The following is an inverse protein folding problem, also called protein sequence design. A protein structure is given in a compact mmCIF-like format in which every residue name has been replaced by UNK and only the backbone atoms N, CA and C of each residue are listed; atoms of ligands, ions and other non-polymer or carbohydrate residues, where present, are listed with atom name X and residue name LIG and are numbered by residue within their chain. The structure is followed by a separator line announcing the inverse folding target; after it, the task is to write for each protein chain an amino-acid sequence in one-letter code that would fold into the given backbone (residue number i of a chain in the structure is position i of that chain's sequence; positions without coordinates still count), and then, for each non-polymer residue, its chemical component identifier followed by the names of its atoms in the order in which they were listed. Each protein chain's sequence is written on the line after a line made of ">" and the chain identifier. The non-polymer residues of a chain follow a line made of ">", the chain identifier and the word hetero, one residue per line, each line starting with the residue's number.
data_IF_290856153594
#
_entry.id   IF_290856153594
#
_cell.length_a   1.000
_cell.length_b   1.000
_cell.length_c   1.000
_cell.angle_alpha   90.00
_cell.angle_beta   90.00
_cell.angle_gamma   90.00
#
_symmetry.space_group_name_H-M   'P 1'
#
loop_
_entity.id
_entity.type
_entity.pdbx_description
1 polymer ?
#
# COMPACT_ATOMS: atom_id res chain seq x y z
N UNK A 1 11.57 15.90 -16.24
CA UNK A 1 11.43 14.27 -15.67
C UNK A 1 12.41 13.61 -16.23
N UNK A 2 12.94 12.48 -15.54
CA UNK A 2 13.94 11.32 -15.91
C UNK A 2 13.32 10.29 -16.27
N UNK A 3 12.76 9.91 -17.58
CA UNK A 3 12.42 8.22 -17.88
C UNK A 3 13.41 7.40 -17.38
N UNK A 4 12.46 6.46 -17.09
CA UNK A 4 13.41 4.84 -17.06
C UNK A 4 13.71 4.38 -18.46
N UNK A 5 14.32 4.01 -18.46
CA UNK A 5 14.91 3.10 -19.74
C UNK A 5 13.92 1.92 -20.16
N UNK A 6 14.15 1.45 -21.41
CA UNK A 6 13.04 0.41 -21.66
C UNK A 6 13.22 -0.79 -21.04
N UNK A 7 14.60 -0.83 -20.66
CA UNK A 7 14.99 -2.36 -19.66
C UNK A 7 14.43 -1.76 -18.15
N UNK A 8 14.48 -0.70 -17.79
CA UNK A 8 13.93 -0.59 -16.52
C UNK A 8 12.56 -0.93 -16.31
N UNK A 9 12.02 -0.13 -17.52
CA UNK A 9 10.19 -0.44 -17.79
C UNK A 9 9.85 -1.68 -17.63
N UNK A 10 10.52 -2.70 -18.59
CA UNK A 10 10.38 -3.96 -18.93
C UNK A 10 10.90 -4.81 -17.33
N UNK A 11 12.01 -4.49 -16.76
CA UNK A 11 12.16 -5.55 -15.32
C UNK A 11 11.13 -4.73 -14.31
N UNK A 12 10.52 -3.78 -13.93
CA UNK A 12 9.54 -3.73 -13.57
C UNK A 12 8.33 -4.28 -13.73
N UNK A 13 7.97 -4.28 -15.14
CA UNK A 13 6.86 -4.92 -15.18
C UNK A 13 7.06 -6.41 -14.80
N UNK A 14 8.11 -6.88 -14.68
CA UNK A 14 8.54 -8.81 -15.02
C UNK A 14 8.45 -8.60 -13.37
N UNK A 15 9.10 -8.00 -12.21
CA UNK A 15 9.63 -7.87 -11.19
C UNK A 15 7.62 -8.21 -10.26
N UNK A 16 6.76 -7.31 -10.84
CA UNK A 16 5.40 -7.07 -10.40
C UNK A 16 5.15 -8.05 -10.82
N UNK A 17 4.62 -8.96 -11.70
CA UNK A 17 4.53 -10.01 -12.45
C UNK A 17 4.60 -11.07 -11.66
N UNK A 18 6.19 -11.46 -11.23
CA UNK A 18 6.35 -12.26 -10.35
C UNK A 18 6.30 -12.24 -9.15
N UNK A 19 6.18 -11.04 -8.58
CA UNK A 19 5.68 -10.70 -7.14
C UNK A 19 3.94 -11.31 -7.21
N UNK A 20 2.67 -11.05 -7.80
CA UNK A 20 1.45 -11.25 -8.18
C UNK A 20 1.55 -12.66 -7.90
N UNK A 21 2.26 -13.34 -9.05
CA UNK A 21 2.55 -15.05 -9.51
C UNK A 21 2.54 -15.42 -7.89
N UNK A 22 3.84 -14.82 -7.26
CA UNK A 22 3.60 -15.69 -5.57
C UNK A 22 2.65 -15.13 -4.35
N UNK A 23 1.92 -14.08 -5.02
CA UNK A 23 0.65 -13.46 -4.18
C UNK A 23 -0.44 -14.56 -4.37
N UNK A 24 -0.57 -15.09 -5.55
CA UNK A 24 -1.21 -15.78 -6.51
C UNK A 24 -1.85 -17.18 -6.21
N UNK A 25 -0.28 -17.66 -5.88
CA UNK A 25 -0.09 -19.03 -5.53
C UNK A 25 -0.01 -18.87 -4.17
N UNK A 26 -0.29 -18.37 -2.72
CA UNK A 26 -0.42 -18.31 -1.44
C UNK A 26 0.30 -19.23 -0.99
N UNK A 27 2.07 -19.18 -1.40
CA UNK A 27 3.07 -19.56 -1.11
C UNK A 27 3.51 -19.28 0.07
N UNK A 28 2.74 -19.60 1.46
CA UNK A 28 3.10 -19.18 2.70
C UNK A 28 3.59 -20.36 3.18
N UNK A 29 5.02 -19.87 3.76
CA UNK A 29 5.73 -20.79 4.75
C UNK A 29 6.17 -22.62 3.91
N UNK A 30 6.60 -22.98 4.93
CA UNK A 30 6.85 -24.48 4.81
C UNK A 30 5.31 -25.75 5.15
N UNK A 31 5.26 -26.85 4.41
CA UNK A 31 4.52 -26.76 5.20
C UNK A 31 4.92 -28.31 5.94
N UNK A 32 3.91 -28.61 7.04
CA UNK A 32 4.19 -29.10 8.33
C UNK A 32 2.88 -30.01 8.69
N UNK A 33 2.89 -31.02 9.33
CA UNK A 33 1.81 -31.71 10.29
C UNK A 33 2.21 -32.04 11.73
N UNK A 34 0.94 -32.37 12.25
CA UNK A 34 0.92 -32.36 13.89
C UNK A 34 -0.32 -33.09 14.06
N UNK A 35 0.26 -34.01 14.91
CA UNK A 35 -0.72 -34.93 15.80
C UNK A 35 -1.58 -33.92 16.91
N UNK A 36 -2.34 -33.71 16.56
CA UNK A 36 -3.95 -33.26 17.87
C UNK A 36 -5.26 -34.11 17.96
N UNK A 37 -4.90 -34.76 19.05
CA UNK A 37 -6.34 -35.59 19.08
C UNK A 37 -5.96 -37.07 18.85
N UNK A 38 -4.96 -37.45 18.77
CA UNK A 38 -4.60 -38.52 17.84
C UNK A 38 -5.31 -38.63 16.39
N UNK A 39 -5.20 -37.26 15.42
CA UNK A 39 -5.50 -36.91 14.59
C UNK A 39 -4.41 -36.23 14.01
N UNK A 40 -3.96 -36.62 12.64
CA UNK A 40 -2.88 -35.91 11.68
C UNK A 40 -3.47 -34.53 10.99
N UNK A 41 -2.90 -33.46 11.31
CA UNK A 41 -3.51 -32.05 11.06
C UNK A 41 -2.31 -31.17 10.30
N UNK A 42 -2.78 -30.65 8.93
CA UNK A 42 -1.58 -30.18 8.29
C UNK A 42 -2.16 -28.33 8.46
N UNK A 43 -0.59 -27.74 8.28
CA UNK A 43 -0.56 -26.42 8.25
C UNK A 43 0.97 -26.06 7.51
N UNK A 44 0.61 -24.80 7.34
CA UNK A 44 1.81 -24.31 6.78
C UNK A 44 2.56 -23.43 7.87
N UNK A 45 4.12 -23.19 7.47
CA UNK A 45 4.48 -22.39 9.34
C UNK A 45 5.24 -21.30 8.26
N UNK A 46 5.71 -20.40 9.19
CA UNK A 46 6.16 -19.60 8.37
C UNK A 46 7.16 -18.38 9.95
N UNK A 47 8.04 -18.05 9.68
CA UNK A 47 8.72 -17.22 10.82
C UNK A 47 8.58 -15.55 10.33
N UNK A 48 7.45 -14.88 11.05
CA UNK A 48 7.49 -13.09 11.09
C UNK A 48 8.27 -12.76 12.49
N UNK A 49 9.27 -12.09 11.76
CA UNK A 49 9.76 -11.24 13.13
C UNK A 49 10.62 -12.66 13.73
N UNK A 50 10.14 -12.49 15.33
CA UNK A 50 10.90 -13.89 16.10
C UNK A 50 10.04 -14.76 16.02
N UNK A 51 8.75 -14.93 15.79
CA UNK A 51 7.81 -15.76 16.27
C UNK A 51 7.47 -16.75 14.95
N UNK A 52 7.15 -18.05 15.08
CA UNK A 52 6.62 -19.07 13.99
C UNK A 52 5.32 -18.88 14.08
N UNK A 53 4.65 -18.92 12.77
CA UNK A 53 3.11 -18.67 12.65
C UNK A 53 2.44 -19.90 11.80
N UNK A 54 1.57 -20.49 12.36
CA UNK A 54 1.01 -21.62 11.66
C UNK A 54 -0.11 -21.35 11.33
N UNK A 55 -0.48 -21.63 10.07
CA UNK A 55 -2.20 -21.49 9.13
C UNK A 55 -2.49 -22.39 8.98
N UNK A 56 -3.84 -23.11 10.09
CA UNK A 56 -4.36 -24.35 9.69
C UNK A 56 -4.94 -24.71 7.82
N UNK A 57 -4.29 -25.65 7.53
CA UNK A 57 -4.77 -26.04 5.98
C UNK A 57 -6.19 -27.19 6.43
N UNK A 58 -5.92 -27.81 7.34
CA UNK A 58 -6.89 -29.09 6.82
C UNK A 58 -6.64 -30.68 7.91
N UNK A 59 -7.10 -31.29 8.29
CA UNK A 59 -7.22 -32.54 8.74
C UNK A 59 -6.41 -33.55 7.70
N UNK A 60 -5.99 -34.78 8.16
CA UNK A 60 -5.11 -35.43 7.26
C UNK A 60 -6.25 -36.43 6.79
N UNK A 61 -6.86 -35.76 5.06
CA UNK A 61 -7.21 -36.35 3.91
C UNK A 61 -7.15 -36.36 2.49
N UNK A 62 -7.91 -37.19 1.52
CA UNK A 62 -7.78 -37.28 0.47
C UNK A 62 -7.62 -35.49 -0.19
N UNK A 63 -8.79 -34.52 0.00
CA UNK A 63 -8.53 -33.27 -0.50
C UNK A 63 -7.23 -32.44 0.22
N UNK A 64 -7.57 -32.58 1.32
CA UNK A 64 -6.03 -31.68 1.70
C UNK A 64 -4.76 -32.47 1.54
N UNK A 65 -4.52 -33.42 1.06
CA UNK A 65 -3.45 -34.11 0.60
C UNK A 65 -2.68 -33.68 -0.88
N UNK A 66 -4.15 -33.69 -1.70
CA UNK A 66 -3.97 -32.59 -2.80
C UNK A 66 -3.46 -31.57 -2.97
N UNK A 67 -4.10 -30.50 -2.14
CA UNK A 67 -4.02 -29.09 -1.48
C UNK A 67 -3.01 -28.70 -1.62
N UNK A 68 -2.13 -29.73 -0.58
CA UNK A 68 -0.26 -29.87 -0.18
C UNK A 68 0.28 -30.14 -1.38
N UNK A 69 -0.16 -30.95 -2.29
CA UNK A 69 0.57 -31.38 -3.50
C UNK A 69 0.79 -30.08 -4.52
N UNK A 70 -0.53 -29.49 -4.72
CA UNK A 70 -0.36 -28.34 -5.65
C UNK A 70 0.65 -27.08 -4.64
N UNK A 71 0.56 -27.48 -3.30
CA UNK A 71 1.34 -26.17 -2.46
C UNK A 71 2.84 -26.44 -2.98
N UNK A 72 3.23 -28.04 -2.64
CA UNK A 72 4.30 -28.17 -2.92
C UNK A 72 5.15 -28.02 -4.89
N UNK A 73 4.25 -28.22 -5.33
CA UNK A 73 4.94 -27.76 -7.14
C UNK A 73 5.18 -26.82 -7.22
N UNK A 74 4.10 -25.83 -6.76
CA UNK A 74 4.25 -24.51 -6.74
C UNK A 74 5.69 -23.31 -5.86
N UNK A 75 5.99 -24.64 -4.83
CA UNK A 75 6.72 -24.48 -4.03
C UNK A 75 8.56 -24.59 -5.04
N UNK A 76 8.52 -25.77 -5.48
CA UNK A 76 9.67 -26.20 -6.39
C UNK A 76 10.71 -24.99 -6.83
N UNK A 77 9.66 -24.32 -7.75
CA UNK A 77 10.39 -23.42 -8.92
C UNK A 77 9.95 -21.92 -8.04
N UNK A 78 10.14 -21.92 -6.91
CA UNK A 78 10.00 -20.61 -5.70
C UNK A 78 11.92 -20.08 -5.54
N UNK A 79 12.66 -21.02 -5.47
CA UNK A 79 14.02 -20.39 -5.23
C UNK A 79 14.49 -19.73 -6.43
N UNK A 80 14.04 -20.20 -7.56
CA UNK A 80 14.29 -19.56 -8.78
C UNK A 80 13.45 -18.46 -9.09
N UNK A 81 12.39 -18.04 -8.77
CA UNK A 81 11.90 -16.85 -9.21
C UNK A 81 12.25 -16.01 -8.14
N UNK A 82 12.25 -16.30 -6.55
CA UNK A 82 13.19 -15.50 -5.63
C UNK A 82 14.81 -15.07 -6.22
N UNK A 83 15.12 -15.63 -6.36
CA UNK A 83 16.81 -15.27 -6.87
C UNK A 83 16.58 -14.62 -8.51
N UNK A 84 15.58 -14.77 -9.05
CA UNK A 84 14.97 -13.94 -10.40
C UNK A 84 14.46 -12.30 -10.22
N UNK A 85 13.48 -12.19 -8.99
CA UNK A 85 13.19 -11.13 -8.50
C UNK A 85 14.39 -10.41 -7.90
N UNK A 86 15.37 -11.03 -7.05
CA UNK A 86 16.38 -10.09 -6.80
C UNK A 86 17.32 -9.75 -7.38
N UNK A 87 17.44 -9.97 -8.51
CA UNK A 87 18.07 -10.08 -9.47
C UNK A 87 17.73 -8.61 -10.75
N UNK A 88 16.31 -8.46 -10.41
CA UNK A 88 15.12 -7.50 -11.40
C UNK A 88 15.43 -6.18 -9.59
N UNK A 89 15.04 -6.38 -8.78
CA UNK A 89 15.55 -5.22 -8.17
C UNK A 89 16.80 -4.97 -7.99
N UNK A 90 17.64 -5.42 -7.82
CA UNK A 90 19.04 -5.04 -8.44
C UNK A 90 19.50 -4.21 -9.15
N UNK A 91 18.85 -4.28 -10.56
CA UNK A 91 18.82 -3.73 -11.82
C UNK A 91 18.37 -2.67 -11.76
N UNK A 92 16.77 -2.42 -11.27
CA UNK A 92 16.04 -1.52 -10.83
C UNK A 92 16.33 0.04 -9.93
N UNK A 93 17.50 -0.92 -9.07
CA UNK A 93 18.03 0.04 -8.20
C UNK A 93 19.02 0.84 -9.05
N UNK A 94 20.18 -0.05 -9.92
CA UNK A 94 21.14 0.61 -10.84
C UNK A 94 20.80 1.85 -11.53
N UNK A 95 19.41 1.35 -12.24
CA UNK A 95 18.81 2.59 -12.89
C UNK A 95 18.02 3.46 -11.78
N UNK A 96 18.08 3.84 -11.31
CA UNK A 96 18.17 4.48 -10.57
C UNK A 96 16.29 4.65 -9.47
N UNK A 97 15.83 4.08 -9.71
CA UNK A 97 14.36 3.36 -8.57
C UNK A 97 15.32 4.03 -7.11
N UNK A 98 14.44 4.29 -6.87
CA UNK A 98 14.44 4.66 -5.00
C UNK A 98 14.22 3.23 -4.43
N UNK A 99 15.08 2.73 -3.20
CA UNK A 99 14.87 1.62 -2.52
C UNK A 99 14.15 2.15 -1.10
N UNK A 100 13.43 1.03 -0.71
CA UNK A 100 12.87 1.44 0.39
C UNK A 100 14.03 1.15 1.34
N UNK A 101 14.04 2.31 2.43
CA UNK A 101 14.92 2.29 3.76
C UNK A 101 14.48 0.31 4.45
N UNK A 102 15.51 0.16 5.45
CA UNK A 102 15.72 -0.82 5.74
C UNK A 102 14.27 -0.82 7.23
N UNK A 103 14.38 -0.04 7.38
CA UNK A 103 12.92 0.20 8.49
C UNK A 103 11.25 0.34 7.72
N UNK A 104 11.45 1.49 7.00
CA UNK A 104 10.02 0.99 5.96
C UNK A 104 10.07 -0.40 5.16
N UNK A 105 11.04 -1.01 4.57
CA UNK A 105 11.04 -2.26 3.86
C UNK A 105 11.14 -3.42 4.27
N UNK A 106 11.36 -3.27 6.04
CA UNK A 106 11.12 -4.35 6.61
C UNK A 106 10.30 -4.64 7.23
N UNK A 107 8.95 -3.45 7.18
CA UNK A 107 7.73 -3.28 8.25
C UNK A 107 7.03 -3.91 7.12
N UNK A 108 6.95 -2.95 5.95
CA UNK A 108 6.05 -3.36 4.28
C UNK A 108 6.36 -5.38 4.17
N UNK A 109 7.47 -5.62 4.35
CA UNK A 109 7.42 -7.19 3.83
C UNK A 109 7.18 -8.06 4.97
N UNK A 110 6.64 -7.80 6.39
CA UNK A 110 6.18 -7.96 7.20
C UNK A 110 4.64 -7.81 7.28
N UNK A 111 4.02 -6.41 6.78
CA UNK A 111 2.96 -6.67 6.17
C UNK A 111 2.62 -7.56 5.22
N UNK A 112 3.14 -7.06 4.28
CA UNK A 112 3.13 -8.15 3.17
C UNK A 112 2.73 -9.57 3.14
N UNK A 113 3.73 -10.36 4.23
CA UNK A 113 3.86 -11.76 4.27
C UNK A 113 2.75 -11.89 5.35
N UNK A 114 1.81 -11.24 6.31
CA UNK A 114 0.75 -11.44 7.15
C UNK A 114 -0.27 -11.44 6.11
N UNK A 115 -0.59 -10.25 5.28
CA UNK A 115 -1.63 -10.55 4.09
C UNK A 115 -1.95 -9.11 4.32
N UNK A 116 -1.63 -7.61 4.40
CA UNK A 116 -2.02 -6.47 4.77
C UNK A 116 -2.56 -6.17 3.18
N UNK A 117 -2.17 -6.34 2.44
CA UNK A 117 -2.16 -6.23 0.93
C UNK A 117 -2.90 -6.50 0.53
N UNK A 118 -3.13 -8.13 0.65
CA UNK A 118 -3.80 -9.27 0.14
C UNK A 118 -5.14 -9.05 0.59
N UNK A 119 -5.56 -8.56 1.66
CA UNK A 119 -6.34 -7.90 2.10
C UNK A 119 -7.39 -6.65 2.42
N UNK A 120 -6.38 -6.19 1.32
CA UNK A 120 -7.08 -4.60 1.09
C UNK A 120 -6.75 -3.45 1.81
N UNK A 121 -5.61 -3.87 2.62
CA UNK A 121 -5.03 -2.57 3.17
C UNK A 121 -3.83 -2.07 1.82
N UNK A 122 -4.13 -0.44 1.94
CA UNK A 122 -3.53 0.28 0.93
C UNK A 122 -2.65 0.98 1.59
N UNK A 123 -1.36 1.47 0.85
CA UNK A 123 -0.43 2.20 1.85
C UNK A 123 -0.52 3.37 0.90
N UNK A 124 -0.43 4.62 1.93
CA UNK A 124 -0.90 5.94 1.52
C UNK A 124 0.44 6.77 1.96
N UNK A 125 0.15 7.75 1.69
CA UNK A 125 1.06 8.96 2.46
C UNK A 125 2.43 9.01 1.31
N UNK A 126 3.23 9.33 1.96
CA UNK A 126 4.79 9.84 1.10
C UNK A 126 5.29 8.48 0.89
N UNK A 127 5.37 7.31 1.47
CA UNK A 127 5.47 6.24 0.55
C UNK A 127 4.91 5.43 -0.22
N UNK A 128 3.57 5.75 -0.57
CA UNK A 128 2.89 5.66 -1.53
C UNK A 128 3.11 6.01 -2.98
N UNK A 129 4.10 7.29 -2.89
CA UNK A 129 3.86 8.50 -3.95
C UNK A 129 5.50 7.78 -4.12
N UNK A 130 6.38 7.57 -3.30
CA UNK A 130 7.81 7.43 -3.72
C UNK A 130 7.66 5.89 -5.03
N UNK A 131 6.24 5.08 -4.25
CA UNK A 131 6.54 3.88 -5.26
C UNK A 131 5.66 3.82 -6.46
N UNK A 132 5.02 5.00 -6.99
CA UNK A 132 4.39 5.70 -8.31
C UNK A 132 5.67 5.97 -9.22
N UNK A 133 6.88 6.12 -8.83
CA UNK A 133 7.71 6.15 -9.92
C UNK A 133 8.11 5.04 -10.67
N UNK A 134 7.66 4.04 -10.46
CA UNK A 134 7.53 2.09 -10.91
C UNK A 134 6.63 2.23 -12.26
N UNK A 135 5.47 2.49 -11.46
CA UNK A 135 4.11 2.51 -12.31
C UNK A 135 4.32 3.54 -13.25
N UNK A 136 4.66 4.96 -13.06
CA UNK A 136 4.87 5.95 -14.13
C UNK A 136 5.91 5.93 -14.91
N UNK A 137 6.84 4.89 -14.68
CA UNK A 137 8.41 4.56 -15.72
C UNK A 137 9.17 5.74 -15.75
N UNK A 138 9.12 6.96 -14.38
CA UNK A 138 9.86 8.00 -14.53
C UNK A 138 10.01 7.78 -13.05
N UNK A 139 11.63 8.34 -13.08
CA UNK A 139 12.40 8.91 -11.24
C UNK A 139 11.68 10.32 -11.04
N UNK A 140 11.45 9.93 -9.15
CA UNK A 140 11.55 10.68 -8.62
C UNK A 140 12.57 12.33 -8.32
N UNK A 141 12.21 13.55 -8.01
CA UNK A 141 13.44 14.46 -7.88
C UNK A 141 14.01 13.71 -6.51
N UNK A 142 15.35 13.74 -6.26
CA UNK A 142 16.35 13.49 -5.31
C UNK A 142 16.14 13.99 -4.38
N UNK A 143 15.36 15.46 -4.37
CA UNK A 143 14.84 16.41 -2.52
C UNK A 143 14.23 16.20 -2.16
N UNK A 144 12.80 15.75 -3.27
CA UNK A 144 11.64 15.85 -3.34
C UNK A 144 10.57 15.08 -2.57
N UNK A 145 11.55 13.93 -1.62
CA UNK A 145 10.82 13.07 -1.15
C UNK A 145 12.00 13.10 0.63
N UNK A 146 11.61 14.21 1.51
CA UNK A 146 12.05 13.22 2.78
C UNK A 146 11.64 12.27 3.30
N UNK A 147 12.15 11.60 4.67
CA UNK A 147 11.55 10.37 5.07
C UNK A 147 10.67 10.68 5.99
N UNK A 148 9.55 10.83 5.74
CA UNK A 148 8.40 10.92 6.85
C UNK A 148 8.36 9.73 7.87
N UNK A 149 8.60 9.53 8.82
CA UNK A 149 9.41 8.31 10.02
C UNK A 149 7.52 7.56 10.07
N UNK A 150 7.14 7.80 9.03
CA UNK A 150 5.34 7.24 9.20
C UNK A 150 4.78 6.89 8.26
N UNK A 151 4.20 5.48 7.95
CA UNK A 151 3.61 4.31 7.30
C UNK A 151 2.34 4.78 7.34
N UNK A 152 1.69 5.25 6.31
CA UNK A 152 -0.08 5.52 6.25
C UNK A 152 -0.54 3.79 5.52
N UNK A 153 -1.47 3.47 6.47
CA UNK A 153 -2.20 1.94 5.92
C UNK A 153 -3.62 2.47 5.96
N UNK A 154 -3.98 2.28 4.85
CA UNK A 154 -5.63 3.02 4.54
C UNK A 154 -6.62 1.47 4.12
N UNK A 155 -7.31 1.58 4.80
CA UNK A 155 -8.38 0.18 4.78
C UNK A 155 -10.20 0.77 4.52
N UNK A 156 -10.67 0.17 3.50
CA UNK A 156 -12.50 0.21 4.10
C UNK A 156 -12.72 -0.89 5.42
N UNK A 157 -13.53 0.16 6.40
CA UNK A 157 -14.34 -0.13 7.03
C UNK A 157 -15.00 -1.56 6.71
N UNK A 158 -16.00 -1.55 5.50
CA UNK A 158 -16.71 -2.58 5.02
C UNK A 158 -16.14 -4.06 4.06
N UNK A 159 -15.39 -3.34 3.60
CA UNK A 159 -14.80 -4.88 2.73
C UNK A 159 -13.87 -5.61 3.11
N UNK A 160 -13.95 -5.54 4.21
CA UNK A 160 -12.94 -6.28 5.21
C UNK A 160 -13.60 -7.36 5.40
N UNK A 161 -15.02 -8.09 4.96
CA UNK A 161 -15.53 -9.29 5.07
C UNK A 161 -16.22 -10.08 3.33
N UNK A 162 -15.69 -9.87 2.61
CA UNK A 162 -15.96 -10.20 1.19
C UNK A 162 -14.77 -11.06 0.79
N UNK A 163 -14.02 -12.26 1.25
CA UNK A 163 -12.88 -13.24 0.58
C UNK A 163 -13.83 -14.49 0.63
N UNK A 164 -14.21 -15.11 -0.79
CA UNK A 164 -14.81 -15.82 -0.57
C UNK A 164 -14.22 -17.27 -0.21
N UNK A 165 -15.04 -18.35 0.60
CA UNK A 165 -14.74 -19.46 0.96
C UNK A 165 -13.21 -19.53 1.52
N UNK A 166 -12.54 -18.86 2.16
CA UNK A 166 -11.73 -19.34 2.52
C UNK A 166 -11.36 -18.68 4.42
N UNK A 167 -11.56 -20.08 5.41
CA UNK A 167 -11.26 -19.30 6.93
C UNK A 167 -9.98 -19.30 6.87
N UNK A 168 -9.98 -17.93 6.78
CA UNK A 168 -8.05 -17.11 6.99
C UNK A 168 -7.85 -17.02 8.42
N UNK A 169 -7.17 -16.95 9.84
CA UNK A 169 -7.12 -16.30 10.70
C UNK A 169 -7.52 -15.01 10.93
N UNK A 170 -8.20 -14.39 12.06
CA UNK A 170 -8.46 -13.54 11.73
C UNK A 170 -7.84 -12.48 11.59
N UNK A 171 -8.32 -10.93 10.98
CA UNK A 171 -6.84 -10.08 10.20
C UNK A 171 -5.87 -9.25 11.46
N UNK A 172 -7.08 -9.42 12.21
CA UNK A 172 -6.40 -9.44 13.79
C UNK A 172 -5.33 -9.82 14.87
N UNK A 173 -5.32 -11.29 14.49
CA UNK A 173 -4.48 -12.11 14.71
C UNK A 173 -2.98 -11.70 14.27
N UNK A 174 -3.11 -11.70 12.90
CA UNK A 174 -2.09 -11.51 11.89
C UNK A 174 -1.70 -9.87 11.91
N UNK A 175 -2.37 -9.20 12.44
CA UNK A 175 -1.62 -8.10 12.75
C UNK A 175 -0.88 -7.55 13.94
N UNK A 176 -1.46 -8.75 14.83
CA UNK A 176 -0.79 -8.66 16.28
C UNK A 176 0.65 -9.42 16.11
N UNK A 177 0.80 -10.31 14.93
CA UNK A 177 2.14 -10.24 14.59
C UNK A 177 3.03 -9.66 14.46
N UNK A 178 2.55 -8.30 14.19
CA UNK A 178 3.89 -7.54 14.04
C UNK A 178 3.88 -7.01 14.71
N UNK A 179 3.62 -6.72 15.83
CA UNK A 179 4.44 -6.55 17.34
C UNK A 179 3.94 -4.54 17.29
N UNK A 180 2.75 -4.03 17.23
CA UNK A 180 2.64 -2.92 17.48
C UNK A 180 2.27 -2.25 18.66
N UNK A 181 2.91 -1.64 19.11
CA UNK A 181 2.59 -0.72 20.55
C UNK A 181 1.73 -0.09 20.59
N UNK A 182 0.86 0.61 21.16
CA UNK A 182 -0.01 1.80 20.97
C UNK A 182 0.65 3.41 21.54
N UNK A 183 0.60 3.98 20.57
CA UNK A 183 1.54 5.35 20.79
C UNK A 183 0.13 6.09 21.65
N UNK A 184 0.26 6.59 23.19
CA UNK A 184 -0.83 7.05 23.95
C UNK A 184 -0.91 8.43 23.24
N UNK A 185 -1.98 8.71 23.00
CA UNK A 185 -2.14 10.30 22.47
C UNK A 185 -2.62 10.88 24.23
N UNK A 186 -1.86 12.53 23.77
CA UNK A 186 -2.80 13.37 25.01
C UNK A 186 -4.62 13.18 25.51
N UNK A 187 -5.14 12.89 24.14
CA UNK A 187 -6.33 12.60 24.26
C UNK A 187 -6.31 10.87 24.56
N UNK A 188 -6.79 10.70 25.99
CA UNK A 188 -6.64 9.25 26.43
C UNK A 188 -7.73 8.10 25.61
N UNK A 189 -8.33 8.88 25.04
CA UNK A 189 -9.28 8.04 24.01
C UNK A 189 -8.80 7.54 22.52
N UNK A 190 -7.60 8.18 22.16
CA UNK A 190 -7.17 8.33 20.40
C UNK A 190 -5.97 7.16 20.27
N UNK A 191 -6.14 6.27 20.60
CA UNK A 191 -4.94 5.51 20.12
C UNK A 191 -4.96 5.06 18.43
N UNK A 192 -4.48 6.13 17.34
CA UNK A 192 -4.66 5.72 15.92
C UNK A 192 -3.04 5.70 15.26
N UNK A 193 -2.11 6.33 16.24
CA UNK A 193 -0.77 6.01 16.05
C UNK A 193 -0.01 4.85 17.08
N UNK A 194 0.59 4.25 16.01
CA UNK A 194 1.11 2.66 16.37
C UNK A 194 2.81 2.43 15.99
N UNK A 195 3.49 2.14 17.29
CA UNK A 195 4.80 1.87 17.72
C UNK A 195 5.73 0.74 16.90
N UNK A 196 5.95 0.67 15.57
CA UNK A 196 6.33 -0.93 15.72
C UNK A 196 7.31 -1.40 16.57
N UNK A 197 7.12 -1.99 17.53
CA UNK A 197 7.96 -2.43 18.63
C UNK A 197 9.29 -2.71 18.73
N UNK A 198 10.18 -3.20 17.43
CA UNK A 198 11.46 -3.55 17.40
C UNK A 198 12.32 -2.25 16.66
N UNK A 199 11.42 -1.17 15.68
CA UNK A 199 12.15 -0.49 15.00
C UNK A 199 11.53 1.19 15.50
N UNK A 200 10.65 1.11 15.97
CA UNK A 200 10.70 2.08 16.21
C UNK A 200 9.39 3.13 15.29
N UNK A 201 9.39 2.63 14.24
CA UNK A 201 8.72 2.79 12.94
C UNK A 201 7.09 3.41 13.34
N UNK A 202 6.55 4.25 13.27
CA UNK A 202 5.54 4.63 12.87
C UNK A 202 4.23 4.26 12.37
N UNK A 203 3.34 4.05 12.76
CA UNK A 203 2.02 3.30 11.37
C UNK A 203 0.88 4.06 12.04
N UNK A 204 0.39 4.40 10.98
CA UNK A 204 -1.23 5.45 11.22
C UNK A 204 -1.80 4.51 10.07
N UNK A 205 -3.04 4.08 11.16
CA UNK A 205 -3.75 3.16 10.62
C UNK A 205 -5.00 4.59 10.15
N UNK A 206 -5.42 4.12 8.66
CA UNK A 206 -6.81 5.46 8.17
C UNK A 206 -7.46 4.71 8.02
N UNK A 207 -8.95 5.42 7.73
CA UNK A 207 -10.30 4.51 7.30
C UNK A 207 -11.03 5.93 6.89
N UNK A 208 -12.10 5.70 5.55
CA UNK A 208 -12.99 6.75 5.65
C UNK A 208 -13.99 7.01 6.23
N UNK A 209 -13.83 8.53 6.47
CA UNK A 209 -14.89 8.74 7.31
C UNK A 209 -16.10 9.65 6.48
N UNK A 210 -17.66 9.26 6.63
CA UNK A 210 -18.79 9.91 5.98
C UNK A 210 -19.22 10.99 6.86
N UNK A 211 -19.26 10.62 7.93
CA UNK A 211 -19.45 11.41 9.48
C UNK A 211 -19.34 13.11 9.14
N UNK A 212 -19.88 13.85 9.63
CA UNK A 212 -20.05 15.08 9.28
C UNK A 212 -18.30 15.96 9.89
N UNK A 213 -18.44 15.07 11.36
CA UNK A 213 -16.81 15.07 11.53
C UNK A 213 -15.59 14.21 11.55
N UNK A 214 -14.36 14.20 11.22
CA UNK A 214 -13.22 13.26 11.60
C UNK A 214 -13.15 12.73 12.64
N UNK A 215 -12.72 11.61 12.83
CA UNK A 215 -12.25 11.05 14.32
C UNK A 215 -11.74 10.00 14.17
N UNK A 216 -11.72 8.87 15.58
CA UNK A 216 -11.21 7.55 16.12
C UNK A 216 -12.07 6.39 15.59
N UNK A 217 -12.12 5.72 14.58
CA UNK A 217 -13.09 4.58 14.54
C UNK A 217 -11.93 3.38 15.09
N UNK A 218 -12.81 1.99 15.62
CA UNK A 218 -12.36 1.33 15.66
C UNK A 218 -12.41 0.09 14.32
N UNK A 219 -11.01 -0.72 14.05
CA UNK A 219 -11.20 -1.58 12.96
C UNK A 219 -11.19 -2.83 13.81
N UNK A 220 -12.17 -3.37 14.06
CA UNK A 220 -12.27 -4.64 15.07
C UNK A 220 -11.21 -5.40 14.21
N UNK A 221 -11.62 -5.80 12.69
CA UNK A 221 -10.97 -6.95 11.66
C UNK A 221 -9.86 -6.90 12.04
N UNK A 222 -9.50 -5.66 12.45
CA UNK A 222 -7.11 -5.62 12.67
C UNK A 222 -6.97 -5.44 14.03
N UNK A 223 -8.06 -5.32 14.73
CA UNK A 223 -7.81 -5.40 16.03
C UNK A 223 -6.72 -3.88 16.66
N UNK A 224 -7.40 -2.93 15.42
CA UNK A 224 -6.27 -1.68 15.51
C UNK A 224 -7.58 -0.61 16.18
N UNK A 225 -7.12 0.67 16.35
CA UNK A 225 -8.13 2.01 15.93
C UNK A 225 -7.24 3.11 14.92
N UNK A 226 -7.95 3.36 14.20
CA UNK A 226 -7.90 4.26 13.08
C UNK A 226 -8.28 5.55 12.71
N UNK A 227 -7.47 6.44 12.46
CA UNK A 227 -8.09 7.78 12.24
C UNK A 227 -9.01 7.54 10.81
N UNK A 228 -10.26 8.57 11.15
CA UNK A 228 -11.33 8.88 9.66
C UNK A 228 -11.12 9.72 9.55
N UNK A 229 -10.88 9.80 7.85
CA UNK A 229 -10.69 10.82 7.28
C UNK A 229 -11.73 10.90 6.01
N UNK A 230 -11.87 12.46 5.82
CA UNK A 230 -12.78 12.62 4.75
C UNK A 230 -12.05 12.31 3.45
N UNK A 231 -12.47 12.32 1.88
CA UNK A 231 -12.27 11.98 0.98
C UNK A 231 -11.21 11.12 0.83
N UNK A 232 -10.55 10.16 2.13
CA UNK A 232 -9.76 8.96 1.72
C UNK A 232 -10.45 7.78 0.72
N UNK A 233 -11.78 7.82 0.64
CA UNK A 233 -12.62 6.71 0.18
C UNK A 233 -12.32 6.98 -1.41
N UNK A 234 -12.28 8.04 -1.63
CA UNK A 234 -11.47 8.59 -3.38
C UNK A 234 -10.41 7.88 -4.04
N UNK A 235 -9.26 7.93 -2.90
CA UNK A 235 -8.19 7.58 -2.78
C UNK A 235 -7.68 6.59 -2.60
N UNK A 236 -8.59 5.50 -2.34
CA UNK A 236 -8.45 4.28 -1.93
C UNK A 236 -9.40 3.57 -2.87
N UNK A 237 -9.97 4.46 -3.66
CA UNK A 237 -11.33 3.14 -5.21
C UNK A 237 -10.02 2.74 -5.56
N UNK A 238 -10.42 1.83 -6.01
CA UNK A 238 -9.45 0.62 -6.76
C UNK A 238 -8.22 0.65 -6.88
N UNK A 239 -7.60 0.64 -5.64
CA UNK A 239 -6.10 0.43 -5.28
C UNK A 239 -4.96 -0.55 -6.19
N UNK A 240 -3.86 0.35 -6.82
CA UNK A 240 -3.13 -0.68 -7.45
C UNK A 240 -2.36 -1.15 -6.81
N UNK A 241 -1.75 -2.72 -7.38
CA UNK A 241 -0.12 -3.47 -7.00
C UNK A 241 0.94 -2.56 -7.11
N UNK A 242 1.87 -2.25 -6.40
CA UNK A 242 3.13 -2.01 -6.79
C UNK A 242 4.56 -2.60 -6.11
N UNK A 243 5.36 -2.57 -6.42
CA UNK A 243 7.03 -2.90 -6.18
C UNK A 243 7.47 -2.39 -5.36
N UNK A 244 7.78 -2.31 -4.15
CA UNK A 244 8.61 -1.87 -3.02
C UNK A 244 10.00 -2.22 -3.49
N UNK A 245 10.92 -1.67 -3.85
CA UNK A 245 12.51 -2.45 -3.97
C UNK A 245 13.08 -2.57 -2.32
N UNK A 246 12.72 -3.78 -1.70
CA UNK A 246 13.31 -3.74 -0.53
C UNK A 246 13.73 -5.72 -0.81
N UNK A 247 14.94 -6.12 -0.46
CA UNK A 247 15.28 -7.42 -0.52
C UNK A 247 15.17 -8.01 -1.79
N UNK A 248 14.36 -9.19 -2.36
CA UNK A 248 13.53 -9.46 -3.40
C UNK A 248 12.47 -9.19 -3.88
N UNK A 249 12.19 -7.79 -2.95
CA UNK A 249 10.81 -6.64 -3.70
C UNK A 249 9.98 -7.60 -3.07
N UNK A 250 8.85 -6.31 -2.71
CA UNK A 250 7.73 -6.55 -1.72
C UNK A 250 6.58 -6.01 -2.68
N UNK A 251 5.26 -7.08 -2.65
CA UNK A 251 4.18 -6.46 -3.13
C UNK A 251 3.17 -5.52 -2.28
N UNK A 252 2.95 -4.47 -2.53
CA UNK A 252 2.23 -3.46 -2.01
C UNK A 252 1.12 -3.53 -2.51
N UNK A 253 -0.13 -3.12 -1.96
CA UNK A 253 -1.26 -1.83 -2.36
C UNK A 253 -0.75 -0.29 -2.68
N UNK A 254 -0.99 -0.04 -3.37
CA UNK A 254 -0.97 1.73 -3.75
C UNK A 254 -2.16 2.58 -4.10
N UNK A 255 -2.12 3.64 -3.90
CA UNK A 255 -3.42 4.41 -4.61
C UNK A 255 -3.36 4.53 -5.92
N UNK A 256 -4.10 4.76 -6.86
CA UNK A 256 -3.72 4.88 -8.19
C UNK A 256 -3.22 6.65 -8.33
N UNK A 257 -2.17 6.65 -8.87
CA UNK A 257 -1.21 8.14 -9.26
C UNK A 257 -2.19 9.06 -9.60
N UNK A 258 -3.38 9.12 -10.33
CA UNK A 258 -4.12 10.07 -10.85
C UNK A 258 -5.12 10.44 -9.63
N UNK A 259 -5.53 9.17 -9.39
CA UNK A 259 -6.82 9.73 -7.81
C UNK A 259 -5.90 10.53 -6.54
N UNK A 260 -4.47 9.82 -6.48
CA UNK A 260 -3.55 10.63 -5.29
C UNK A 260 -3.29 12.11 -5.84
N UNK A 261 -2.86 12.38 -7.24
CA UNK A 261 -2.53 13.38 -7.35
C UNK A 261 -3.76 14.62 -7.26
N UNK A 262 -5.16 14.22 -7.74
CA UNK A 262 -6.30 14.88 -7.24
C UNK A 262 -6.56 14.94 -6.00
N UNK A 263 -6.69 14.17 -4.96
CA UNK A 263 -6.38 13.92 -3.63
C UNK A 263 -5.36 14.96 -2.92
N UNK A 264 -4.48 15.16 -3.04
CA UNK A 264 -3.26 15.87 -3.07
C UNK A 264 -4.03 17.13 -3.01
N UNK A 265 -4.45 17.94 -3.88
CA UNK A 265 -5.36 19.21 -4.65
C UNK A 265 -6.30 19.33 -3.27
N UNK A 266 -6.95 18.40 -2.76
CA UNK A 266 -7.90 18.47 -1.75
C UNK A 266 -7.38 19.10 -0.34
N UNK A 267 -6.36 17.85 -0.16
CA UNK A 267 -5.52 18.04 1.58
C UNK A 267 -4.76 18.89 1.25
N UNK A 268 -3.97 19.69 0.21
CA UNK A 268 -3.38 20.99 0.58
C UNK A 268 -4.32 22.10 0.86
N UNK A 269 -5.45 22.40 0.12
CA UNK A 269 -6.68 23.80 0.83
C UNK A 269 -6.84 23.01 1.87
N UNK A 270 -7.29 21.82 2.62
CA UNK A 270 -7.29 21.22 4.01
C UNK A 270 -6.58 22.33 5.01
N UNK A 271 -5.28 22.24 4.59
CA UNK A 271 -3.83 22.54 5.13
C UNK A 271 -3.95 23.66 5.40
N UNK A 272 -4.73 24.75 4.19
CA UNK A 272 -4.12 26.38 3.88
C UNK A 272 -4.33 27.31 5.76
N UNK A 273 -5.52 26.70 6.52
CA UNK A 273 -5.36 27.70 7.66
C UNK A 273 -4.83 27.03 8.90
N UNK A 274 -4.04 26.08 8.77
CA UNK A 274 -3.41 25.30 10.10
C UNK A 274 -1.47 26.16 10.07
N UNK A 275 -0.78 25.76 10.69
CA UNK A 275 0.56 26.35 10.90
C UNK A 275 1.62 25.09 10.17
N UNK A 276 0.49 24.38 9.09
CA UNK A 276 1.40 23.18 8.12
C UNK A 276 1.29 23.99 6.64
N UNK A 277 1.79 24.96 6.34
CA UNK A 277 2.31 26.07 5.39
C UNK A 277 2.83 25.21 4.55
N UNK A 278 3.93 24.76 4.89
CA UNK A 278 5.16 23.44 3.95
C UNK A 278 4.09 22.16 4.03
N UNK A 279 3.46 21.42 4.67
CA UNK A 279 2.86 20.88 4.44
C UNK A 279 2.09 20.42 2.87
N UNK A 280 1.10 21.80 2.89
CA UNK A 280 0.31 22.23 1.94
C UNK A 280 0.90 22.12 0.58
N UNK A 281 2.12 22.74 0.59
CA UNK A 281 3.51 23.23 -0.54
C UNK A 281 3.89 21.84 -1.18
N UNK A 282 4.40 20.97 0.19
CA UNK A 282 4.58 19.55 -0.27
C UNK A 282 3.49 19.08 -1.07
N UNK A 283 2.02 18.84 -0.64
CA UNK A 283 0.93 18.19 -1.06
C UNK A 283 0.94 18.16 -2.68
N UNK A 284 0.81 20.26 -2.62
CA UNK A 284 0.76 21.07 -3.88
C UNK A 284 1.94 20.17 -5.04
N UNK A 285 3.51 20.10 -4.47
CA UNK A 285 4.31 19.70 -5.67
C UNK A 285 4.27 18.47 -5.63
N UNK A 286 3.79 17.32 -4.73
CA UNK A 286 2.81 16.09 -5.19
C UNK A 286 2.40 15.66 -6.18
N UNK A 287 0.80 16.99 -6.40
CA UNK A 287 0.14 16.73 -7.60
C UNK A 287 0.80 17.56 -8.77
N UNK A 288 1.23 17.99 -8.43
CA UNK A 288 1.98 18.86 -9.82
C UNK A 288 2.93 17.88 -10.93
N UNK A 289 3.56 17.11 -10.16
CA UNK A 289 4.50 16.38 -10.30
C UNK A 289 4.01 15.07 -11.23
N UNK A 290 2.68 14.55 -10.17
CA UNK A 290 2.13 13.67 -10.82
C UNK A 290 1.16 13.70 -12.01
N UNK A 291 0.63 15.04 -12.18
CA UNK A 291 -0.15 15.62 -13.22
C UNK A 291 0.51 15.44 -14.26
N UNK A 292 1.95 16.26 -14.39
CA UNK A 292 2.70 17.04 -15.09
C UNK A 292 2.95 15.53 -15.85
N UNK A 293 3.47 14.08 -14.89
CA UNK A 293 4.06 12.96 -15.45
C UNK A 293 3.27 12.30 -16.26
N UNK A 294 2.03 12.27 -16.16
CA UNK A 294 0.77 11.74 -16.44
C UNK A 294 0.58 12.17 -17.88
N UNK A 295 0.28 13.98 -18.26
CA UNK A 295 0.02 14.23 -19.18
C UNK A 295 0.27 13.67 -20.54
N UNK A 296 1.20 13.18 -21.02
CA UNK A 296 2.43 13.34 -21.69
C UNK A 296 1.35 11.73 -21.89
N UNK A 297 1.65 10.97 -21.26
CA UNK A 297 1.60 9.31 -21.76
C UNK A 297 -0.24 8.77 -21.63
N UNK A 298 -0.95 9.59 -20.50
CA UNK A 298 -2.04 9.32 -19.81
C UNK A 298 -3.22 10.00 -19.63
N UNK A 299 -3.02 10.96 -20.85
CA UNK A 299 -3.94 12.76 -20.18
C UNK A 299 -5.43 11.89 -19.55
N UNK A 300 -6.17 11.16 -20.55
CA UNK A 300 -7.18 10.77 -20.27
C UNK A 300 -7.09 10.04 -18.66
N UNK A 301 -6.47 9.08 -18.37
CA UNK A 301 -6.79 8.95 -16.87
C UNK A 301 -6.52 9.84 -15.66
N UNK A 302 -6.30 10.89 -16.21
CA UNK A 302 -5.50 12.31 -15.07
C UNK A 302 -7.31 13.64 -15.31
N UNK A 303 -7.72 13.53 -16.50
CA UNK A 303 -8.98 13.98 -17.25
C UNK A 303 -10.15 13.67 -16.31
N UNK A 304 -10.17 11.66 -16.17
CA UNK A 304 -11.29 11.03 -15.51
C UNK A 304 -11.32 11.47 -14.47
N UNK A 305 -10.45 11.23 -13.49
CA UNK A 305 -9.79 11.32 -12.01
C UNK A 305 -10.48 12.80 -11.62
N UNK A 306 -10.02 13.32 -12.26
CA UNK A 306 -10.02 14.75 -11.73
C UNK A 306 -11.82 15.24 -11.96
N UNK A 307 -12.98 14.72 -13.50
CA UNK A 307 -13.67 14.75 -13.33
C UNK A 307 -14.68 13.89 -12.27
N UNK A 308 -14.44 12.33 -12.21
CA UNK A 308 -15.05 12.08 -10.91
C UNK A 308 -14.81 12.49 -9.66
N UNK A 309 -13.74 13.49 -9.21
CA UNK A 309 -13.48 14.14 -8.08
C UNK A 309 -14.47 15.26 -8.11
N UNK A 310 -14.59 16.26 -9.56
CA UNK A 310 -15.94 17.51 -9.32
C UNK A 310 -16.72 16.92 -9.14
N UNK A 311 -17.06 15.86 -9.26
CA UNK A 311 -19.17 14.83 -9.52
C UNK A 311 -19.10 14.61 -7.71
N UNK A 312 -18.26 14.99 -7.28
CA UNK A 312 -18.30 14.76 -5.79
C UNK A 312 -19.27 15.73 -4.99
N UNK A 313 -19.33 16.41 -5.30
CA UNK A 313 -20.14 17.68 -5.27
C UNK A 313 -19.62 18.99 -4.72
N UNK A 314 -20.05 19.81 -4.36
CA UNK A 314 -19.65 21.60 -4.48
C UNK A 314 -18.36 21.94 -3.87
N UNK A 315 -17.90 21.28 -2.61
CA UNK A 315 -16.50 21.33 -1.59
C UNK A 315 -15.86 20.99 -2.32
N UNK A 316 -15.56 19.62 -3.24
CA UNK A 316 -14.95 18.70 -4.04
C UNK A 316 -14.25 20.23 -4.79
N UNK A 317 -15.71 20.46 -5.63
CA UNK A 317 -15.05 21.56 -6.92
C UNK A 317 -14.43 23.21 -6.68
N UNK A 318 -14.89 23.26 -5.03
CA UNK A 318 -14.17 24.73 -4.67
C UNK A 318 -12.89 24.20 -4.32
N UNK A 319 -12.64 23.34 -3.05
CA UNK A 319 -11.22 22.92 -2.93
C UNK A 319 -10.32 22.62 -3.94
N UNK A 320 -10.59 21.81 -4.48
CA UNK A 320 -9.69 21.64 -5.95
C UNK A 320 -9.37 22.89 -6.73
N UNK A 321 -10.35 23.54 -6.65
CA UNK A 321 -9.86 24.83 -7.39
C UNK A 321 -9.37 25.72 -6.76
N UNK A 322 -9.67 26.09 -5.50
CA UNK A 322 -8.41 27.05 -4.72
C UNK A 322 -7.08 26.34 -4.75
N UNK A 323 -6.50 25.28 -4.92
CA UNK A 323 -5.41 24.77 -4.85
C UNK A 323 -4.91 25.28 -6.13
N UNK A 324 -5.51 24.89 -7.54
CA UNK A 324 -5.16 25.19 -8.67
C UNK A 324 -4.97 26.79 -8.59
N UNK A 325 -5.79 27.32 -8.27
CA UNK A 325 -5.07 28.78 -8.22
C UNK A 325 -4.04 29.39 -7.91
N UNK A 326 -3.49 28.62 -7.48
CA UNK A 326 -1.66 28.68 -6.63
C UNK A 326 -1.16 27.90 -7.21
N UNK A 327 -1.81 27.22 -9.01
CA UNK A 327 -0.61 26.41 -9.38
C UNK A 327 -1.08 26.57 -11.10
N UNK A 328 -1.42 27.65 -11.58
CA UNK A 328 -1.31 28.12 -12.81
C UNK A 328 -1.42 26.90 -13.89
N UNK A 329 -0.17 26.85 -13.78
CA UNK A 329 0.77 25.91 -15.02
C UNK A 329 0.08 24.58 -14.92
N UNK A 330 -0.31 24.03 -13.44
CA UNK A 330 -0.47 22.86 -13.68
C UNK A 330 -2.19 22.87 -13.54
N UNK A 331 -3.23 23.72 -13.72
CA UNK A 331 -4.37 23.86 -14.52
C UNK A 331 -4.26 23.60 -15.69
N UNK A 332 -3.53 24.44 -16.38
CA UNK A 332 -3.66 24.80 -17.76
C UNK A 332 -2.78 23.27 -18.20
N UNK A 333 -2.47 22.41 -17.63
CA UNK A 333 -1.97 21.13 -18.13
C UNK A 333 -2.72 20.15 -18.06
N UNK A 334 -3.79 20.49 -16.85
CA UNK A 334 -5.03 19.46 -16.13
C UNK A 334 -6.12 19.81 -17.71
N UNK A 335 -6.01 20.93 -17.57
CA UNK A 335 -7.31 21.45 -18.85
C UNK A 335 -7.11 20.57 -19.84
N UNK A 336 -6.12 21.24 -20.72
CA UNK A 336 -5.24 20.60 -21.68
C UNK A 336 -5.00 18.87 -21.78
N UNK A 337 -5.48 18.30 -20.50
CA UNK A 337 -5.84 17.17 -20.43
C UNK A 337 -7.13 16.44 -21.40
N UNK A 338 -8.01 17.16 -21.51
CA UNK A 338 -9.65 17.16 -21.65
C UNK A 338 -9.57 16.61 -23.34
N UNK A 339 -8.96 17.18 -24.13
CA UNK A 339 -8.76 17.03 -25.59
C UNK A 339 -7.98 16.05 -25.55
#
# INVERSE_FOLDING_TARGET
>A
MVELRSVARSAYSDLLRLLKDDMVADLRGSVTSKQVGGKQHWYTTERIGSDVKWWYIGPDNSDTRQRIERIRALQEHAPDRRKERARLVRLLRAEGLTPADRETGSLLFNMAKVGTFRLGGTLAGTHAFRLMEGELGVTLPGDGAENTGDIDIAQFERLSLVLEDRVQPPLAETFTALKFDPIESIDRNSVWRWRQAKSGTLVEFLTPSFEEDEGIKALPALGVSARALHHLNYLIADPIYAAALYREGVLVQIPRPERYAIHKLIVADRRRDDTESDKAFKDRQQAAWLIESMAEDRPADVWQAYQDALERGPKWKERIGRSLDRMPTVRDILEDCAN
#
